data_IF_617329231537
#
_entry.id   IF_617329231537
#
_cell.length_a   1.000
_cell.length_b   1.000
_cell.length_c   1.000
_cell.angle_alpha   90.00
_cell.angle_beta   90.00
_cell.angle_gamma   90.00
#
_symmetry.space_group_name_H-M   'P 1'
#
loop_
_entity.id
_entity.type
_entity.pdbx_description
1 polymer ?
#
# COMPACT_ATOMS: atom_id res chain seq x y z
N UNK A 1 3.98 -3.23 2.67
CA UNK A 1 5.38 -2.42 3.15
C UNK A 1 5.55 -1.18 1.83
N UNK A 2 5.97 -1.59 0.72
CA UNK A 2 6.35 -0.82 -0.35
C UNK A 2 5.17 0.30 -0.20
N UNK A 3 4.55 0.26 -0.35
CA UNK A 3 3.66 1.42 -0.35
C UNK A 3 2.42 2.29 0.56
N UNK A 4 2.91 1.69 1.43
CA UNK A 4 3.17 2.12 2.96
C UNK A 4 4.12 3.25 3.24
N UNK A 5 5.34 2.72 2.74
CA UNK A 5 6.51 3.62 2.98
C UNK A 5 6.50 4.15 2.28
N UNK A 6 6.02 4.63 0.88
CA UNK A 6 5.70 5.82 -0.03
C UNK A 6 4.85 7.09 0.92
N UNK A 7 3.98 6.54 0.80
CA UNK A 7 2.92 7.00 2.04
C UNK A 7 3.43 8.16 3.08
N UNK A 8 4.37 7.48 3.89
CA UNK A 8 4.63 7.77 4.89
C UNK A 8 5.88 8.89 4.62
N UNK A 9 6.68 8.46 3.32
CA UNK A 9 8.15 9.66 3.52
C UNK A 9 7.61 10.71 2.10
N UNK A 10 6.49 10.38 1.27
CA UNK A 10 6.83 11.20 0.47
C UNK A 10 5.14 11.60 -0.45
N UNK A 11 4.79 11.34 0.95
CA UNK A 11 2.83 11.65 0.31
C UNK A 11 3.08 13.73 0.78
N UNK A 12 3.11 14.31 2.21
CA UNK A 12 3.57 15.06 2.14
C UNK A 12 4.10 16.06 1.33
N UNK A 13 5.62 15.55 1.01
CA UNK A 13 6.23 16.00 -0.12
C UNK A 13 5.87 16.25 -1.72
N UNK A 14 4.84 15.11 -2.24
CA UNK A 14 3.97 15.41 -3.09
C UNK A 14 3.05 16.37 -3.02
N UNK A 15 1.97 16.41 -2.20
CA UNK A 15 1.35 17.64 -2.10
C UNK A 15 2.16 19.04 -2.51
N UNK A 16 2.88 19.00 -1.69
CA UNK A 16 3.80 20.32 -1.48
C UNK A 16 4.32 20.43 -2.99
N UNK A 17 5.41 19.75 -3.49
CA UNK A 17 6.08 20.00 -4.59
C UNK A 17 5.68 20.07 -6.32
N UNK A 18 4.18 19.28 -5.91
CA UNK A 18 3.20 18.72 -7.40
C UNK A 18 2.26 19.68 -7.46
N UNK A 19 1.65 19.45 -6.23
CA UNK A 19 0.44 19.84 -6.29
C UNK A 19 0.19 21.40 -5.54
N UNK A 20 1.43 21.96 -5.27
CA UNK A 20 1.92 22.75 -4.42
C UNK A 20 1.01 23.32 -3.45
N UNK A 21 0.26 22.65 -3.16
CA UNK A 21 -0.63 22.48 -1.47
C UNK A 21 0.46 23.41 -0.05
N UNK A 22 -0.36 23.56 0.65
CA UNK A 22 0.19 24.41 1.98
C UNK A 22 0.51 23.18 2.83
N UNK A 23 1.47 23.12 3.90
CA UNK A 23 1.92 22.67 4.55
C UNK A 23 0.55 21.44 5.61
N UNK A 24 -0.25 22.89 5.61
CA UNK A 24 -1.78 22.08 6.13
C UNK A 24 -2.33 21.04 5.12
N UNK A 25 -2.20 21.32 4.19
CA UNK A 25 -3.12 20.64 3.50
C UNK A 25 -2.55 19.24 3.08
N UNK A 26 -1.23 18.95 3.01
CA UNK A 26 -0.02 17.94 3.32
C UNK A 26 0.08 17.45 4.89
N UNK A 27 -0.79 18.06 5.63
CA UNK A 27 -0.83 17.11 7.06
C UNK A 27 -2.18 16.67 6.86
N UNK A 28 -3.44 17.54 6.71
CA UNK A 28 -4.85 16.52 6.48
C UNK A 28 -4.64 15.25 5.53
N UNK A 29 -4.28 15.87 4.01
CA UNK A 29 -3.80 14.22 3.30
C UNK A 29 -3.09 13.49 4.24
N UNK A 30 -2.52 13.21 4.73
CA UNK A 30 -1.79 12.23 5.53
C UNK A 30 -2.82 11.85 6.28
N UNK A 31 -3.16 12.22 7.23
CA UNK A 31 -4.27 12.13 8.27
C UNK A 31 -5.25 11.68 7.40
N UNK A 32 -5.91 11.78 6.38
CA UNK A 32 -6.95 11.41 5.83
C UNK A 32 -6.66 9.59 5.19
N UNK A 33 -5.16 9.71 4.90
CA UNK A 33 -4.21 8.17 4.61
C UNK A 33 -4.65 7.35 5.88
N UNK A 34 -3.62 7.99 7.27
CA UNK A 34 -3.97 6.91 8.41
C UNK A 34 -5.36 6.48 9.39
N UNK A 35 -6.63 7.72 9.15
CA UNK A 35 -7.32 7.25 9.45
C UNK A 35 -8.41 6.12 8.71
N UNK A 36 -8.15 6.12 7.43
CA UNK A 36 -8.69 5.16 6.10
C UNK A 36 -7.84 3.90 6.69
N UNK A 37 -6.17 4.43 6.65
CA UNK A 37 -5.90 3.04 6.91
C UNK A 37 -5.71 2.11 8.24
N UNK A 38 -6.62 2.82 9.51
CA UNK A 38 -6.85 2.47 10.87
C UNK A 38 -7.93 1.85 10.84
N UNK A 39 -9.53 2.59 10.41
CA UNK A 39 -10.38 2.23 9.83
C UNK A 39 -10.47 0.78 9.57
N UNK A 40 -9.53 0.18 8.01
CA UNK A 40 -9.74 -0.64 7.48
C UNK A 40 -9.00 -2.08 8.24
N UNK A 41 -7.98 -1.45 9.01
CA UNK A 41 -7.79 -2.36 9.87
C UNK A 41 -8.93 -3.00 10.73
N UNK A 42 -9.46 -2.37 11.43
CA UNK A 42 -10.43 -2.67 12.33
C UNK A 42 -11.72 -3.51 11.77
N UNK A 43 -11.58 -3.09 10.51
CA UNK A 43 -12.91 -4.06 9.48
C UNK A 43 -12.20 -5.14 8.93
N UNK A 44 -10.65 -5.22 8.98
CA UNK A 44 -10.25 -6.35 8.23
C UNK A 44 -10.87 -7.53 8.29
N UNK A 45 -10.44 -8.18 9.46
CA UNK A 45 -10.78 -9.51 10.24
C UNK A 45 -12.26 -10.34 9.64
N UNK A 46 -13.38 -9.02 9.96
CA UNK A 46 -14.66 -9.05 10.17
C UNK A 46 -14.83 -9.59 8.15
N UNK A 47 -14.36 -8.57 7.28
CA UNK A 47 -14.34 -8.71 6.21
C UNK A 47 -13.70 -10.12 5.49
N UNK A 48 -12.74 -10.20 5.72
CA UNK A 48 -11.59 -11.71 5.67
C UNK A 48 -12.75 -12.43 6.08
N UNK A 49 -13.17 -13.01 7.49
CA UNK A 49 -13.93 -13.85 7.57
C UNK A 49 -14.98 -14.25 6.72
N UNK A 50 -16.14 -13.02 6.35
CA UNK A 50 -16.59 -12.83 5.75
C UNK A 50 -16.71 -13.32 3.86
N UNK A 51 -15.71 -13.07 3.44
CA UNK A 51 -15.13 -13.17 2.03
C UNK A 51 -13.59 -13.90 1.65
N UNK A 52 -12.91 -13.96 2.50
CA UNK A 52 -11.92 -14.81 2.04
C UNK A 52 -10.75 -14.08 1.98
N UNK A 53 -9.28 -14.23 2.75
CA UNK A 53 -8.34 -13.28 2.86
C UNK A 53 -7.93 -12.98 1.46
N UNK A 54 -8.21 -13.99 0.08
CA UNK A 54 -7.56 -14.13 -1.31
C UNK A 54 -8.20 -12.96 -1.66
N UNK A 55 -9.91 -12.75 -1.51
CA UNK A 55 -10.68 -11.60 -1.96
C UNK A 55 -10.03 -10.67 -1.04
N UNK A 56 -10.31 -10.06 -0.30
CA UNK A 56 -9.39 -9.32 0.38
C UNK A 56 -8.01 -8.90 -0.04
N UNK A 57 -7.43 -9.63 -0.27
CA UNK A 57 -6.37 -9.23 -1.22
C UNK A 57 -5.98 -8.76 -2.55
N UNK A 58 -6.95 -8.89 -2.92
CA UNK A 58 -6.62 -8.70 -4.34
C UNK A 58 -7.54 -7.55 -4.54
N UNK A 59 -8.53 -7.24 -3.66
CA UNK A 59 -9.32 -5.96 -3.79
C UNK A 59 -8.63 -5.08 -3.09
N UNK A 60 -7.63 -5.03 -1.65
CA UNK A 60 -6.64 -4.39 -1.39
C UNK A 60 -5.71 -3.92 -2.66
N UNK A 61 -5.35 -4.63 -3.60
CA UNK A 61 -4.14 -4.30 -4.40
C UNK A 61 -5.44 -3.77 -6.07
N UNK A 62 -5.84 -3.82 -5.66
CA UNK A 62 -7.34 -2.77 -6.65
C UNK A 62 -7.51 -1.45 -6.12
N UNK A 63 -7.57 -1.15 -5.00
CA UNK A 63 -7.55 0.31 -4.11
C UNK A 63 -5.84 0.76 -3.83
N UNK A 64 -5.51 0.04 -3.76
CA UNK A 64 -3.81 0.65 -3.88
C UNK A 64 -3.50 1.24 -5.65
N UNK A 65 -3.39 0.74 -5.87
CA UNK A 65 -3.78 0.76 -7.83
C UNK A 65 -3.89 1.98 -8.13
N UNK A 66 -5.45 1.54 -7.81
CA UNK A 66 -6.83 2.88 -8.30
C UNK A 66 -6.23 4.29 -7.16
N UNK A 67 -6.19 3.94 -6.25
CA UNK A 67 -5.59 5.10 -5.23
C UNK A 67 -4.24 5.73 -5.78
N UNK A 68 -3.26 5.17 -6.09
CA UNK A 68 -2.33 5.53 -6.34
C UNK A 68 -2.15 6.96 -8.09
N UNK A 69 -3.10 5.74 -9.02
CA UNK A 69 -3.64 6.42 -9.91
C UNK A 69 -4.15 7.75 -10.37
N UNK A 70 -4.97 7.73 -9.31
CA UNK A 70 -5.76 9.17 -8.72
C UNK A 70 -4.63 10.03 -8.38
N UNK A 71 -3.93 9.69 -7.53
CA UNK A 71 -2.52 10.98 -7.24
C UNK A 71 -2.37 11.10 -8.39
N UNK A 72 -1.44 10.18 -9.09
CA UNK A 72 -0.52 10.58 -10.32
C UNK A 72 -1.70 11.40 -11.41
N UNK A 73 -2.38 10.61 -11.67
CA UNK A 73 -3.59 12.02 -12.61
C UNK A 73 -4.24 13.32 -12.35
N UNK A 74 -4.05 13.35 -10.96
CA UNK A 74 -4.99 14.34 -10.50
C UNK A 74 -4.24 15.16 -10.52
N UNK A 75 -4.52 16.55 -10.62
CA UNK A 75 -4.07 18.00 -10.67
C UNK A 75 -4.68 18.74 -9.30
N UNK A 76 -6.26 18.10 -8.72
CA UNK A 76 -6.44 18.30 -8.11
C UNK A 76 -6.57 18.22 -6.20
N UNK A 77 -6.51 18.96 -6.07
CA UNK A 77 -6.43 18.27 -4.23
C UNK A 77 -7.58 17.39 -3.47
N UNK A 78 -8.90 18.01 -3.78
CA UNK A 78 -9.74 16.82 -3.20
C UNK A 78 -9.45 15.89 -3.77
N UNK A 79 -9.40 15.13 -5.15
CA UNK A 79 -9.68 14.43 -6.19
C UNK A 79 -8.21 13.42 -5.52
N UNK A 80 -6.98 14.31 -5.07
CA UNK A 80 -5.92 12.92 -4.64
C UNK A 80 -6.24 13.21 -3.71
N UNK A 81 -6.63 13.86 -2.20
CA UNK A 81 -7.16 13.30 -0.94
C UNK A 81 -7.86 11.85 -1.22
N UNK A 82 -9.22 11.99 -2.05
CA UNK A 82 -9.92 10.37 -2.57
C UNK A 82 -8.66 9.18 -2.97
N UNK A 83 -7.70 9.64 -3.41
CA UNK A 83 -6.54 8.54 -3.70
C UNK A 83 -5.61 8.30 -2.86
N UNK A 84 -5.56 9.48 -1.77
CA UNK A 84 -4.75 9.13 -0.45
C UNK A 84 -5.90 7.70 0.71
N UNK A 85 -7.00 7.78 0.68
CA UNK A 85 -8.59 7.44 1.30
C UNK A 85 -8.25 6.08 1.06
N UNK A 86 -8.38 5.70 -0.77
CA UNK A 86 -8.36 4.71 -1.42
C UNK A 86 -7.19 3.87 -0.86
N UNK A 87 -5.75 4.14 -0.99
CA UNK A 87 -4.68 3.92 -0.56
C UNK A 87 -4.57 3.16 0.39
N UNK A 88 -4.78 4.28 1.69
CA UNK A 88 -5.17 3.79 3.49
C UNK A 88 -5.71 2.53 3.16
N UNK A 89 -7.04 2.49 2.91
CA UNK A 89 -8.22 1.46 2.73
C UNK A 89 -7.20 -0.01 2.22
N UNK A 90 -6.52 0.11 1.50
CA UNK A 90 -5.96 -0.68 0.74
C UNK A 90 -4.75 -1.52 1.17
N UNK A 91 -4.03 -0.47 1.66
CA UNK A 91 -2.97 -1.05 2.17
C UNK A 91 -3.39 -1.43 3.68
N UNK A 92 -4.40 -1.40 4.59
CA UNK A 92 -4.75 -1.40 5.55
C UNK A 92 -4.66 -3.21 6.36
N UNK A 93 -5.01 -3.96 5.17
CA UNK A 93 -5.27 -5.60 5.64
C UNK A 93 -3.95 -6.22 5.35
N UNK A 94 -3.10 -5.71 4.28
CA UNK A 94 -2.19 -6.55 2.96
C UNK A 94 -0.98 -6.78 4.36
N UNK A 95 -0.73 -6.72 5.06
CA UNK A 95 0.53 -6.26 6.18
C UNK A 95 0.00 -7.96 7.15
N UNK A 96 -0.85 -7.46 7.90
CA UNK A 96 -1.26 -8.77 8.82
C UNK A 96 -1.64 -9.78 7.98
N UNK A 97 -2.15 -9.86 6.50
CA UNK A 97 -2.95 -10.78 5.85
C UNK A 97 -2.04 -11.51 5.32
N UNK A 98 -0.96 -11.13 4.93
CA UNK A 98 0.21 -12.05 4.76
C UNK A 98 1.17 -12.69 5.22
N UNK A 99 0.92 -11.79 6.88
CA UNK A 99 1.87 -12.43 7.95
C UNK A 99 1.18 -13.78 8.36
N UNK A 100 -0.21 -13.98 7.95
CA UNK A 100 -1.51 -14.79 8.73
C UNK A 100 -1.08 -15.57 8.10
N UNK A 101 -1.28 -15.68 6.66
CA UNK A 101 -0.82 -16.49 5.04
C UNK A 101 0.54 -17.57 5.51
N UNK A 102 1.90 -17.00 5.86
CA UNK A 102 2.87 -17.02 6.17
C UNK A 102 2.84 -18.44 7.22
N UNK A 103 2.24 -18.01 8.61
CA UNK A 103 1.87 -19.06 9.51
C UNK A 103 1.40 -20.27 9.17
N UNK A 104 -0.03 -19.93 8.36
CA UNK A 104 -0.34 -21.15 7.92
C UNK A 104 0.16 -22.14 6.94
N UNK A 105 1.08 -22.07 6.65
CA UNK A 105 2.39 -22.73 5.39
C UNK A 105 2.38 -23.76 6.32
N UNK A 106 1.97 -25.31 5.98
CA UNK A 106 2.45 -26.43 6.73
C UNK A 106 3.78 -26.70 6.29
N UNK A 107 4.56 -26.20 6.90
CA UNK A 107 5.99 -26.46 6.79
C UNK A 107 6.57 -27.02 8.18
N UNK A 108 7.76 -27.83 8.15
CA UNK A 108 8.45 -28.60 9.43
C UNK A 108 8.83 -27.18 10.13
N UNK A 109 9.03 -26.23 9.91
CA UNK A 109 9.56 -25.02 10.51
C UNK A 109 8.57 -23.50 10.40
N UNK A 110 7.63 -23.53 10.92
CA UNK A 110 6.76 -21.70 10.69
C UNK A 110 7.54 -20.86 11.71
N UNK A 111 8.32 -20.67 12.19
CA UNK A 111 9.29 -19.37 12.46
C UNK A 111 10.15 -18.94 10.95
N UNK A 112 10.42 -20.26 9.76
CA UNK A 112 11.37 -19.94 9.03
C UNK A 112 10.58 -19.28 7.90
N UNK A 113 9.43 -19.23 7.88
CA UNK A 113 8.45 -18.83 6.83
C UNK A 113 8.55 -17.55 7.49
N UNK A 114 7.78 -17.03 8.30
CA UNK A 114 7.90 -15.66 9.23
C UNK A 114 8.95 -15.16 8.81
N UNK A 115 10.21 -15.54 9.43
CA UNK A 115 11.04 -14.72 8.97
C UNK A 115 11.46 -14.46 7.63
N UNK A 116 11.52 -15.31 6.65
CA UNK A 116 11.32 -15.40 5.24
C UNK A 116 10.46 -13.99 4.87
N UNK A 117 9.20 -13.86 5.04
CA UNK A 117 8.14 -12.93 4.90
C UNK A 117 8.92 -11.71 5.78
N UNK A 118 9.60 -11.58 6.70
CA UNK A 118 9.57 -10.23 7.91
C UNK A 118 10.82 -10.14 6.44
N UNK A 119 11.67 -10.50 6.52
CA UNK A 119 13.68 -10.69 5.84
C UNK A 119 12.77 -9.55 4.67
N UNK A 120 11.93 -10.01 3.64
CA UNK A 120 11.50 -9.30 2.43
C UNK A 120 10.92 -8.26 2.63
N UNK A 121 9.97 -8.11 3.31
CA UNK A 121 8.96 -7.17 3.81
C UNK A 121 10.44 -6.06 4.63
N UNK A 122 11.13 -5.76 5.43
CA UNK A 122 12.23 -5.13 5.82
C UNK A 122 13.23 -4.49 4.57
N UNK A 123 13.49 -5.60 4.26
CA UNK A 123 14.36 -4.86 2.74
C UNK A 123 13.13 -3.97 1.64
N UNK A 124 11.85 -4.45 1.42
CA UNK A 124 11.06 -3.60 0.72
C UNK A 124 11.14 -2.21 1.48
N UNK A 125 11.45 -2.13 3.16
CA UNK A 125 11.21 -0.83 3.49
C UNK A 125 12.05 -0.15 3.96
N UNK A 126 13.88 -0.61 3.84
CA UNK A 126 14.95 -0.20 3.40
C UNK A 126 15.08 0.33 2.17
N UNK A 127 15.04 0.06 0.97
CA UNK A 127 15.03 -0.17 -0.34
C UNK A 127 14.38 0.90 -0.76
N UNK A 128 12.75 1.07 -0.59
CA UNK A 128 11.50 1.66 -1.31
C UNK A 128 12.39 2.72 -1.15
N UNK A 129 12.22 3.48 -0.13
CA UNK A 129 12.77 5.03 0.18
C UNK A 129 13.92 5.93 -1.02
N UNK A 130 14.77 5.29 -0.86
CA UNK A 130 15.74 5.63 -1.79
C UNK A 130 15.88 5.67 -3.02
N UNK A 131 14.64 4.77 -3.62
CA UNK A 131 14.75 4.19 -5.33
C UNK A 131 13.96 4.91 -5.44
N UNK A 132 12.90 5.50 -4.53
CA UNK A 132 11.63 6.70 -4.90
C UNK A 132 12.27 7.76 -5.15
N UNK A 133 13.04 8.22 -4.29
CA UNK A 133 13.92 9.53 -4.14
C UNK A 133 14.88 9.78 -5.70
N UNK A 134 15.33 8.11 -5.93
CA UNK A 134 15.93 8.51 -7.18
C UNK A 134 15.24 8.45 -8.40
N UNK A 135 14.15 8.06 -8.46
CA UNK A 135 13.20 8.00 -9.67
C UNK A 135 12.88 9.27 -9.72
N UNK A 136 12.34 10.15 -8.56
CA UNK A 136 12.12 11.39 -8.59
C UNK A 136 13.00 12.55 -8.86
N UNK A 137 14.59 11.95 -8.36
CA UNK A 137 15.51 12.91 -9.13
C UNK A 137 15.52 13.14 -10.81
N UNK A 138 15.40 11.69 -11.17
CA UNK A 138 16.04 11.64 -12.42
C UNK A 138 14.93 11.81 -13.21
N UNK A 139 13.57 12.02 -12.54
CA UNK A 139 11.96 11.97 -13.55
C UNK A 139 11.45 12.88 -12.56
N UNK A 140 9.94 12.50 -12.25
CA UNK A 140 9.56 13.18 -11.29
C UNK A 140 8.72 12.51 -10.03
N UNK A 141 8.19 12.74 -8.83
CA UNK A 141 7.39 12.21 -7.93
C UNK A 141 6.15 11.52 -8.83
N UNK A 142 5.39 11.98 -9.77
CA UNK A 142 4.64 11.38 -10.68
C UNK A 142 4.85 9.87 -11.01
N UNK A 143 6.15 10.03 -11.70
CA UNK A 143 6.80 8.65 -11.95
C UNK A 143 6.89 8.05 -11.10
N UNK A 144 7.34 7.96 -9.75
CA UNK A 144 7.41 7.49 -8.79
C UNK A 144 6.33 6.48 -8.25
N UNK A 145 5.48 7.29 -7.92
CA UNK A 145 4.13 7.10 -7.61
C UNK A 145 3.17 6.00 -8.36
N UNK A 146 3.67 6.15 -9.89
CA UNK A 146 2.96 5.28 -11.06
C UNK A 146 3.56 3.84 -11.21
N UNK A 147 4.82 3.94 -10.84
CA UNK A 147 5.40 2.16 -10.57
C UNK A 147 4.94 1.91 -9.48
N UNK A 148 4.59 2.71 -7.69
CA UNK A 148 3.80 2.02 -7.14
C UNK A 148 2.26 1.62 -7.42
N UNK A 149 1.65 2.29 -8.19
CA UNK A 149 0.65 1.90 -8.89
C UNK A 149 0.32 0.28 -9.39
N UNK A 150 1.51 0.23 -10.31
CA UNK A 150 1.56 -0.85 -11.26
C UNK A 150 2.34 -1.80 -10.00
N UNK A 151 3.13 -2.10 -9.27
CA UNK A 151 3.03 -2.78 -8.38
C UNK A 151 1.69 -3.48 -7.53
N UNK A 152 0.88 -2.19 -7.22
CA UNK A 152 -0.48 -2.62 -6.44
C UNK A 152 -1.12 -3.94 -7.70
N UNK A 153 -1.24 -3.54 -9.04
CA UNK A 153 -1.86 -4.18 -10.47
C UNK A 153 -0.75 -5.62 -9.99
N UNK A 154 0.18 -5.62 -9.90
CA UNK A 154 0.64 -7.22 -9.92
C UNK A 154 0.29 -7.73 -8.54
N UNK A 155 0.48 -6.99 -7.26
CA UNK A 155 0.11 -7.76 -6.27
C UNK A 155 -1.67 -8.68 -6.47
N UNK A 156 -2.75 -7.75 -7.57
CA UNK A 156 -3.51 -8.37 -7.82
C UNK A 156 -3.73 -9.86 -8.56
N UNK A 157 -2.78 -9.38 -9.76
CA UNK A 157 -2.18 -10.98 -10.25
C UNK A 157 -1.99 -12.09 -9.34
N UNK A 158 -1.13 -11.50 -8.27
CA UNK A 158 -0.20 -12.97 -7.34
C UNK A 158 -1.46 -13.56 -6.50
N UNK A 159 -2.23 -12.54 -5.94
CA UNK A 159 -3.33 -12.44 -5.43
C UNK A 159 -4.02 -13.91 -5.76
N UNK A 160 -4.50 -13.54 -7.17
CA UNK A 160 -5.57 -14.62 -7.93
C UNK A 160 -5.12 -15.62 -7.90
N UNK A 161 -3.86 -15.72 -7.45
CA UNK A 161 -3.13 -16.91 -7.80
C UNK A 161 -2.93 -17.83 -6.37
N UNK A 162 -2.59 -17.17 -5.71
CA UNK A 162 -3.27 -17.97 -4.31
C UNK A 162 -4.33 -19.05 -4.19
N UNK A 163 -3.65 -20.51 -4.57
CA UNK A 163 -4.60 -21.07 -4.14
C UNK A 163 -4.56 -21.57 -2.42
N UNK A 164 -5.48 -21.24 -1.68
CA UNK A 164 -5.76 -21.72 -0.43
C UNK A 164 -6.50 -22.62 -0.55
N UNK A 165 -5.92 -23.97 0.16
CA UNK A 165 -6.62 -25.09 0.15
C UNK A 165 -6.66 -24.97 1.57
N UNK A 166 -8.13 -24.94 1.67
CA UNK A 166 -8.44 -25.04 3.48
C UNK A 166 -8.91 -26.43 3.29
#
# INVERSE_FOLDING_TARGET
>A
MACENTMYDWSGIYIRQVLHGSKAVATIAFVVYMVAMTSGRLLGDRIADRFGIQRVLAASGVLISSGFLIIVLSAYIPLTMLGYLLTGLGVSCVVPFVFSLAGKIPMSNPGAALASVSSIGYLGFLLVPPMIGYVAQASSLRVSFAIIAIMGLFMVRLSSRIRIQL
#
